data_IF_307034282102
#
_entry.id   IF_307034282102
#
_cell.length_a   1.000
_cell.length_b   1.000
_cell.length_c   1.000
_cell.angle_alpha   90.00
_cell.angle_beta   90.00
_cell.angle_gamma   90.00
#
_symmetry.space_group_name_H-M   'P 1'
#
loop_
_entity.id
_entity.type
_entity.pdbx_description
1 polymer ?
#
# COMPACT_ATOMS: atom_id res chain seq x y z
N UNK A 1 -14.81 -15.03 -13.74
CA UNK A 1 -14.70 -13.28 -14.75
C UNK A 1 -13.78 -12.73 -13.68
N UNK A 2 -13.75 -12.73 -12.40
CA UNK A 2 -13.19 -12.36 -11.36
C UNK A 2 -11.88 -12.53 -11.55
N UNK A 3 -10.98 -13.85 -11.83
CA UNK A 3 -10.12 -14.59 -11.99
C UNK A 3 -9.90 -13.71 -13.02
N UNK A 4 -9.66 -13.25 -14.13
CA UNK A 4 -9.57 -12.65 -15.24
C UNK A 4 -9.37 -11.16 -15.30
N UNK A 5 -9.75 -10.46 -14.14
CA UNK A 5 -9.69 -9.05 -13.84
C UNK A 5 -8.44 -8.84 -13.32
N UNK A 6 -8.51 -10.15 -11.76
CA UNK A 6 -6.61 -9.77 -11.03
C UNK A 6 -5.75 -10.27 -11.99
N UNK A 7 -6.13 -11.26 -13.03
CA UNK A 7 -4.82 -11.66 -14.10
C UNK A 7 -4.56 -10.75 -14.98
N UNK A 8 -5.23 -9.91 -15.70
CA UNK A 8 -5.09 -8.70 -16.15
C UNK A 8 -4.51 -7.64 -15.32
N UNK A 9 -3.90 -7.19 -14.10
CA UNK A 9 -3.50 -6.39 -13.17
C UNK A 9 -1.84 -6.78 -13.02
N UNK A 10 -0.91 -6.09 -12.53
CA UNK A 10 0.65 -6.77 -12.56
C UNK A 10 0.33 -7.51 -10.99
N UNK A 11 1.33 -8.18 -11.23
CA UNK A 11 1.60 -9.46 -10.11
C UNK A 11 1.76 -8.99 -8.74
N UNK A 12 1.29 -9.27 -7.55
CA UNK A 12 1.71 -9.06 -6.14
C UNK A 12 3.29 -8.86 -6.31
N UNK A 13 3.62 -9.66 -6.26
CA UNK A 13 5.41 -9.61 -6.31
C UNK A 13 6.30 -8.61 -7.55
N UNK A 14 5.49 -8.13 -8.08
CA UNK A 14 6.03 -7.14 -9.23
C UNK A 14 5.69 -5.68 -8.66
N UNK A 15 4.53 -6.02 -7.85
CA UNK A 15 3.98 -4.52 -7.37
C UNK A 15 4.89 -4.10 -6.22
N UNK A 16 5.28 -5.16 -5.79
CA UNK A 16 5.90 -4.90 -3.96
C UNK A 16 7.35 -4.89 -4.47
N UNK A 17 7.75 -4.99 -5.86
CA UNK A 17 9.46 -4.75 -6.34
C UNK A 17 9.76 -3.49 -6.48
N UNK A 18 8.05 -2.80 -6.79
CA UNK A 18 8.24 -1.86 -7.34
C UNK A 18 8.34 -0.52 -6.54
N UNK A 19 7.39 -0.85 -5.45
CA UNK A 19 6.75 0.01 -4.36
C UNK A 19 7.69 0.69 -3.48
N UNK A 20 7.61 2.30 -3.19
CA UNK A 20 8.76 2.49 -2.56
C UNK A 20 8.67 2.29 -0.98
N UNK A 21 6.93 2.31 -0.57
CA UNK A 21 6.30 2.03 0.96
C UNK A 21 4.89 1.08 0.63
N UNK A 22 4.99 0.04 1.11
CA UNK A 22 3.83 -0.96 1.60
C UNK A 22 3.26 -0.75 2.65
N UNK A 23 1.66 -0.09 2.73
CA UNK A 23 0.73 -0.66 3.69
C UNK A 23 -0.12 -1.54 3.75
N UNK A 24 -0.29 -1.81 4.30
CA UNK A 24 -0.88 -3.46 5.00
C UNK A 24 -2.67 -3.14 4.86
N UNK A 25 -3.62 -3.37 4.40
CA UNK A 25 -5.14 -3.27 4.92
C UNK A 25 -6.23 -4.44 4.95
N UNK A 26 -5.24 -5.38 5.34
CA UNK A 26 -5.85 -7.16 6.07
C UNK A 26 -6.24 -6.68 7.55
N UNK A 27 -6.14 -5.61 8.22
CA UNK A 27 -6.51 -5.44 9.63
C UNK A 27 -8.11 -4.48 9.64
N UNK A 28 -7.97 -4.36 11.00
CA UNK A 28 -8.99 -3.06 11.48
C UNK A 28 -8.53 -1.74 10.70
N UNK A 29 -9.75 -0.76 10.71
CA UNK A 29 -9.68 0.70 9.76
C UNK A 29 -8.78 1.09 11.03
N UNK A 30 -9.33 1.35 12.33
CA UNK A 30 -7.97 1.61 12.72
C UNK A 30 -6.51 1.44 12.67
N UNK A 31 -6.33 -0.05 12.41
CA UNK A 31 -4.35 0.06 12.33
C UNK A 31 -4.47 0.49 11.11
N UNK A 32 -5.08 0.77 9.87
CA UNK A 32 -5.02 1.08 9.20
C UNK A 32 -5.19 2.82 8.63
N UNK A 33 -5.74 3.33 9.86
CA UNK A 33 -5.65 5.14 10.10
C UNK A 33 -3.93 5.26 10.88
N UNK A 34 -3.54 4.13 11.58
CA UNK A 34 -2.63 4.55 12.14
C UNK A 34 -1.26 4.62 11.28
N UNK A 35 -1.24 3.75 10.44
CA UNK A 35 -0.24 3.16 9.25
C UNK A 35 -0.61 4.39 8.90
N UNK A 36 -1.84 4.89 8.12
CA UNK A 36 -2.06 6.29 7.24
C UNK A 36 -1.13 7.40 7.72
N UNK A 37 -1.54 7.40 9.28
CA UNK A 37 -0.77 8.56 9.58
C UNK A 37 0.94 8.92 10.05
N UNK A 38 0.95 7.78 10.23
CA UNK A 38 2.91 7.35 10.17
C UNK A 38 3.41 7.78 8.92
N UNK A 39 2.79 7.16 7.49
CA UNK A 39 3.42 7.36 6.34
C UNK A 39 4.03 8.91 6.22
N UNK A 40 2.08 9.53 6.11
CA UNK A 40 1.91 11.12 6.18
C UNK A 40 3.04 11.75 6.78
N UNK A 41 3.32 11.61 8.21
CA UNK A 41 4.73 12.40 8.47
C UNK A 41 5.62 12.40 7.78
N UNK A 42 6.00 10.86 7.74
CA UNK A 42 7.43 10.60 6.53
C UNK A 42 7.52 11.21 5.47
N UNK A 43 6.16 11.43 4.75
CA UNK A 43 6.22 12.12 3.77
C UNK A 43 6.45 13.84 3.79
N UNK A 44 5.70 13.85 5.06
CA UNK A 44 6.03 15.26 5.12
C UNK A 44 7.20 15.76 5.28
N UNK A 45 7.82 15.15 6.12
CA UNK A 45 9.52 15.34 6.46
C UNK A 45 10.43 15.43 5.30
N UNK A 46 10.29 14.23 4.39
CA UNK A 46 10.65 14.14 2.95
C UNK A 46 11.09 15.60 1.97
N UNK A 47 9.89 16.39 2.37
CA UNK A 47 9.62 17.59 1.89
C UNK A 47 10.04 18.76 2.19
N UNK A 48 10.23 19.28 3.58
CA UNK A 48 11.95 19.96 4.17
C UNK A 48 13.01 20.23 3.83
#
# INVERSE_FOLDING_TARGET
QIEKIVAAQMPRKERLKKADDVLENTGTIKELQDQVEELHHKYLEMVK
#
